data_IF_832369294774
#
_entry.id   IF_832369294774
#
_cell.length_a   1.000
_cell.length_b   1.000
_cell.length_c   1.000
_cell.angle_alpha   90.00
_cell.angle_beta   90.00
_cell.angle_gamma   90.00
#
_symmetry.space_group_name_H-M   'P 1'
#
loop_
_entity.id
_entity.type
_entity.pdbx_description
1 polymer ?
#
# COMPACT_ATOMS: atom_id res chain seq x y z
N UNK A 1 13.68 4.19 10.81
CA UNK A 1 12.98 4.88 9.91
C UNK A 1 11.37 4.93 10.31
N UNK A 2 10.84 6.45 10.46
CA UNK A 2 9.88 6.45 10.77
C UNK A 2 8.67 6.29 9.37
N UNK A 3 7.67 5.42 8.99
CA UNK A 3 7.09 5.04 8.08
C UNK A 3 5.70 6.01 8.23
N UNK A 4 5.28 6.60 8.81
CA UNK A 4 4.82 7.91 8.75
C UNK A 4 5.26 9.50 8.59
N UNK A 5 6.92 9.25 8.14
CA UNK A 5 7.52 10.43 8.34
C UNK A 5 6.61 11.33 6.99
N UNK A 6 6.46 12.61 6.81
CA UNK A 6 6.16 13.66 6.23
C UNK A 6 5.12 13.61 6.25
N UNK A 7 3.68 13.06 7.38
CA UNK A 7 2.58 13.81 7.92
C UNK A 7 2.82 15.07 9.02
N UNK A 8 3.59 15.55 9.63
CA UNK A 8 3.86 16.11 10.12
C UNK A 8 3.33 17.18 9.73
N UNK A 9 3.21 17.59 8.70
CA UNK A 9 3.03 18.73 7.68
C UNK A 9 1.45 19.11 7.62
N UNK A 10 0.74 17.91 7.70
CA UNK A 10 -0.83 17.86 8.20
C UNK A 10 -1.31 18.05 9.69
N UNK A 11 -0.08 18.36 11.06
CA UNK A 11 -0.26 18.71 11.97
C UNK A 11 -0.52 17.50 13.02
N UNK A 12 -0.32 16.79 11.80
CA UNK A 12 -0.51 14.87 12.92
C UNK A 12 1.28 14.62 13.85
N UNK A 13 0.12 13.97 14.87
CA UNK A 13 1.45 14.09 15.76
C UNK A 13 1.69 12.58 15.65
N UNK A 14 2.74 12.45 14.90
CA UNK A 14 2.86 11.12 14.80
C UNK A 14 3.85 9.99 15.68
N UNK A 15 3.88 10.94 17.22
CA UNK A 15 5.12 10.17 18.41
C UNK A 15 4.15 9.83 19.44
N UNK A 16 2.89 9.92 19.16
CA UNK A 16 1.39 9.35 20.19
C UNK A 16 1.44 7.75 19.62
N UNK A 17 1.81 7.32 18.44
CA UNK A 17 1.15 6.12 18.17
C UNK A 17 2.31 5.61 18.90
N UNK A 18 2.24 4.68 19.56
CA UNK A 18 2.63 3.38 20.32
C UNK A 18 4.06 3.42 19.55
N UNK A 19 5.24 3.47 20.68
CA UNK A 19 6.21 4.00 20.15
C UNK A 19 7.56 2.57 19.74
N UNK A 20 6.75 1.26 19.89
CA UNK A 20 7.11 0.34 19.91
C UNK A 20 7.40 -0.38 18.54
N UNK A 21 7.09 0.46 17.18
CA UNK A 21 6.59 0.10 15.89
C UNK A 21 7.75 1.39 15.40
N UNK A 22 8.01 2.34 15.08
CA UNK A 22 9.11 2.72 14.59
C UNK A 22 9.83 4.09 15.45
N UNK A 23 10.98 4.22 14.89
CA UNK A 23 12.34 4.77 15.47
C UNK A 23 12.83 6.01 14.63
N UNK A 24 12.60 7.41 14.21
CA UNK A 24 13.54 8.41 14.13
C UNK A 24 14.19 8.73 12.83
N UNK A 25 14.46 9.85 12.28
CA UNK A 25 14.40 11.07 12.40
C UNK A 25 15.20 11.94 11.50
N UNK A 26 14.95 12.58 10.19
CA UNK A 26 14.45 13.93 10.31
C UNK A 26 14.16 14.56 8.10
N UNK A 27 13.58 15.74 8.56
CA UNK A 27 13.18 16.72 8.13
C UNK A 27 13.15 17.09 6.39
N UNK A 28 12.31 18.36 6.28
CA UNK A 28 11.98 18.69 4.81
C UNK A 28 12.92 19.28 3.40
N UNK A 29 12.66 19.43 2.44
CA UNK A 29 12.16 20.06 1.07
C UNK A 29 11.74 19.93 0.02
N UNK A 30 10.77 20.63 -0.36
CA UNK A 30 10.21 21.47 -1.87
C UNK A 30 10.47 20.67 -3.15
N UNK A 31 8.98 20.56 -3.90
CA UNK A 31 8.75 20.34 -4.77
C UNK A 31 9.23 20.81 -6.22
N UNK A 32 9.80 19.54 -7.04
CA UNK A 32 9.85 20.66 -9.12
C UNK A 32 9.86 18.98 -10.07
N UNK A 33 9.82 19.48 -10.87
CA UNK A 33 8.36 19.19 -11.91
C UNK A 33 8.50 17.61 -12.56
N UNK A 34 7.22 17.08 -12.81
CA UNK A 34 7.03 16.05 -13.62
C UNK A 34 7.93 15.77 -14.92
N UNK A 35 8.47 14.68 -15.18
CA UNK A 35 9.40 14.02 -16.28
C UNK A 35 8.21 13.67 -16.93
N UNK A 36 8.19 13.78 -18.67
CA UNK A 36 7.03 13.47 -19.44
C UNK A 36 7.30 11.79 -20.02
N UNK A 37 6.12 11.21 -20.07
CA UNK A 37 5.66 10.18 -20.69
C UNK A 37 4.87 10.37 -22.20
N UNK A 38 5.19 10.23 -23.68
CA UNK A 38 4.91 10.34 -24.79
C UNK A 38 3.29 9.67 -25.30
N UNK A 39 2.53 10.24 -26.36
CA UNK A 39 1.16 10.47 -26.07
C UNK A 39 0.46 9.42 -26.60
N UNK A 40 -0.36 8.44 -25.46
CA UNK A 40 -1.36 7.50 -25.89
C UNK A 40 -2.48 7.92 -24.68
N UNK A 41 -3.68 8.18 -25.03
CA UNK A 41 -4.63 9.30 -23.76
C UNK A 41 -3.87 9.19 -22.80
N UNK A 42 -4.70 10.66 -22.23
CA UNK A 42 -3.62 11.20 -20.73
C UNK A 42 -4.21 10.47 -19.69
N UNK A 43 -3.70 10.35 -18.54
CA UNK A 43 -3.93 9.11 -17.44
C UNK A 43 -5.29 10.03 -17.11
N UNK A 44 -5.75 10.94 -17.14
CA UNK A 44 -6.89 11.91 -16.83
C UNK A 44 -8.39 11.22 -17.71
N UNK A 45 -8.25 10.62 -18.38
CA UNK A 45 -9.56 10.18 -19.42
C UNK A 45 -9.52 9.03 -18.98
N UNK A 46 -9.12 8.50 -18.00
CA UNK A 46 -9.30 7.23 -17.54
C UNK A 46 -9.86 7.19 -15.74
N UNK A 47 -9.85 8.76 -15.47
CA UNK A 47 -10.61 9.42 -14.28
C UNK A 47 -12.07 9.68 -14.21
N UNK A 48 -12.60 9.90 -13.26
CA UNK A 48 -13.99 10.78 -13.27
C UNK A 48 -14.40 11.43 -11.82
N UNK A 49 -14.63 12.63 -11.22
CA UNK A 49 -14.82 12.99 -10.28
C UNK A 49 -16.34 12.37 -9.75
N UNK A 50 -16.21 11.62 -8.16
CA UNK A 50 -17.35 11.24 -7.48
C UNK A 50 -17.45 12.13 -6.47
N UNK A 51 -18.51 12.43 -6.29
CA UNK A 51 -19.25 13.50 -5.02
C UNK A 51 -19.49 12.53 -4.55
N UNK A 52 -18.81 12.43 -2.86
CA UNK A 52 -18.91 11.50 -1.36
C UNK A 52 -19.10 12.19 -0.26
N UNK A 53 -19.63 11.80 1.02
CA UNK A 53 -19.84 12.13 2.10
C UNK A 53 -18.76 11.74 3.11
N UNK A 54 -18.10 12.53 3.60
CA UNK A 54 -16.74 12.15 4.94
C UNK A 54 -18.25 11.48 5.76
N UNK A 55 -17.13 10.17 6.56
CA UNK A 55 -18.41 9.44 6.90
C UNK A 55 -18.06 10.02 8.59
N UNK A 56 -16.70 10.88 8.75
CA UNK A 56 -17.01 11.33 9.96
C UNK A 56 -17.46 13.67 9.94
N UNK A 57 -17.11 13.70 9.45
CA UNK A 57 -17.29 15.02 9.03
C UNK A 57 -18.82 15.84 8.23
N UNK A 58 -19.26 14.43 7.64
CA UNK A 58 -20.86 14.98 6.91
C UNK A 58 -20.65 15.47 5.61
N UNK A 59 -19.51 17.07 5.07
CA UNK A 59 -18.99 16.97 4.55
C UNK A 59 -19.06 16.31 3.00
N UNK A 60 -19.42 16.84 1.64
CA UNK A 60 -19.49 16.30 0.61
C UNK A 60 -17.87 16.65 0.29
N UNK A 61 -17.36 16.06 -0.62
CA UNK A 61 -16.20 16.55 -1.47
C UNK A 61 -16.07 15.64 -2.84
N UNK A 62 -15.05 15.76 -3.55
CA UNK A 62 -14.98 14.90 -4.38
C UNK A 62 -13.60 14.03 -4.31
N UNK A 63 -13.75 12.68 -5.22
CA UNK A 63 -13.14 11.84 -5.32
C UNK A 63 -12.44 11.22 -6.55
N UNK A 64 -11.66 10.98 -7.09
CA UNK A 64 -11.16 10.86 -7.99
C UNK A 64 -11.42 9.47 -7.94
N UNK A 65 -11.73 8.81 -9.32
CA UNK A 65 -12.49 7.43 -9.30
C UNK A 65 -11.68 7.05 -10.70
N UNK A 66 -11.40 5.49 -10.76
CA UNK A 66 -10.93 4.99 -12.34
C UNK A 66 -11.70 4.21 -12.43
N UNK A 67 -12.44 4.81 -14.11
CA UNK A 67 -13.30 4.04 -15.00
C UNK A 67 -12.84 2.40 -15.16
N UNK A 68 -13.11 1.71 -13.86
CA UNK A 68 -13.09 0.55 -14.50
C UNK A 68 -13.42 -0.22 -16.07
N UNK A 69 -14.73 0.18 -16.45
CA UNK A 69 -14.68 -0.56 -17.83
C UNK A 69 -13.84 -0.35 -19.07
N UNK A 70 -13.11 0.82 -18.76
CA UNK A 70 -11.72 1.31 -19.74
C UNK A 70 -10.66 0.58 -20.06
N UNK A 71 -10.13 -0.20 -18.53
CA UNK A 71 -8.90 -0.97 -17.73
C UNK A 71 -8.83 -2.39 -18.19
N UNK A 72 -7.52 -1.81 -19.57
CA UNK A 72 -6.95 -3.14 -19.84
C UNK A 72 -6.05 -4.07 -19.04
N UNK A 73 -6.37 -5.02 -18.13
CA UNK A 73 -5.62 -5.81 -17.24
C UNK A 73 -4.15 -6.41 -18.00
N UNK A 74 -3.21 -6.55 -17.50
CA UNK A 74 -2.06 -7.01 -17.60
C UNK A 74 -2.00 -7.75 -16.28
N UNK A 75 -1.19 -8.96 -16.86
CA UNK A 75 -0.78 -10.06 -15.60
C UNK A 75 -0.28 -8.67 -14.10
N UNK A 76 -0.83 -9.46 -12.90
CA UNK A 76 -0.37 -8.84 -11.97
C UNK A 76 0.90 -9.42 -11.83
N UNK A 77 1.83 -8.00 -10.84
CA UNK A 77 3.25 -8.62 -10.02
C UNK A 77 3.54 -10.36 -9.60
N UNK A 78 4.76 -10.36 -8.85
CA UNK A 78 4.62 -11.53 -8.06
C UNK A 78 3.64 -11.57 -6.82
N UNK A 79 3.44 -10.52 -5.85
CA UNK A 79 3.04 -10.39 -4.80
C UNK A 79 1.14 -10.04 -5.28
N UNK A 80 0.67 -10.56 -6.44
CA UNK A 80 -0.72 -9.80 -6.45
C UNK A 80 -0.70 -8.59 -6.90
N UNK A 81 0.63 -7.61 -6.99
CA UNK A 81 0.09 -6.22 -7.50
C UNK A 81 -0.72 -6.20 -8.40
N UNK A 82 -2.17 -5.53 -8.62
CA UNK A 82 -3.02 -5.45 -9.85
C UNK A 82 -1.89 -4.66 -11.13
N UNK A 83 -1.95 -4.75 -12.37
CA UNK A 83 -1.26 -4.07 -13.35
C UNK A 83 -2.16 -3.69 -13.96
N UNK A 84 -2.07 -2.64 -15.39
CA UNK A 84 -2.89 -2.18 -16.51
C UNK A 84 -1.89 -1.49 -17.05
N UNK A 85 -2.29 -1.32 -18.54
CA UNK A 85 -1.28 -1.00 -19.84
C UNK A 85 -1.42 0.60 -19.62
N UNK A 86 -3.07 1.36 -19.37
CA UNK A 86 -2.90 2.73 -19.34
C UNK A 86 -3.02 3.83 -18.42
N UNK A 87 -3.14 2.84 -16.78
CA UNK A 87 -3.14 4.06 -15.68
C UNK A 87 -3.25 3.02 -14.88
N UNK A 88 -1.96 3.49 -13.38
CA UNK A 88 -2.32 2.79 -11.89
C UNK A 88 -3.14 2.72 -11.15
N UNK A 89 -4.23 2.11 -10.88
CA UNK A 89 -5.24 2.59 -10.14
C UNK A 89 -5.13 2.13 -8.65
N UNK A 90 -3.93 2.02 -8.15
CA UNK A 90 -3.58 1.56 -6.99
C UNK A 90 -3.42 3.60 -6.44
N UNK A 91 -2.81 4.18 -7.02
CA UNK A 91 -2.42 5.88 -7.03
C UNK A 91 -3.56 6.58 -6.31
N UNK A 92 -4.67 5.77 -7.12
CA UNK A 92 -6.17 6.49 -6.94
C UNK A 92 -7.32 6.17 -5.79
N UNK A 93 -6.84 4.57 -4.58
CA UNK A 93 -7.54 3.77 -4.43
C UNK A 93 -7.44 4.25 -2.96
N UNK A 94 -7.47 5.77 -2.17
CA UNK A 94 -7.77 6.17 -1.37
C UNK A 94 -8.28 7.17 -1.26
N UNK A 95 -9.43 7.35 -0.41
CA UNK A 95 -10.14 8.78 -0.09
C UNK A 95 -9.85 9.56 0.99
N UNK A 96 -8.97 10.74 1.12
CA UNK A 96 -8.54 11.74 1.84
C UNK A 96 -9.83 13.17 2.03
N UNK A 97 -10.35 13.00 3.21
CA UNK A 97 -11.47 14.19 3.39
C UNK A 97 -10.62 15.69 3.68
N UNK A 98 -10.86 16.42 2.49
CA UNK A 98 -10.36 17.79 2.67
C UNK A 98 -10.51 18.96 3.89
N UNK A 99 -11.80 18.26 4.62
CA UNK A 99 -12.32 19.18 5.50
C UNK A 99 -11.74 18.68 7.10
N UNK A 100 -11.54 17.54 7.10
CA UNK A 100 -11.39 16.84 8.62
C UNK A 100 -10.23 15.86 8.54
N UNK A 101 -9.35 15.80 7.38
CA UNK A 101 -8.27 14.78 7.27
C UNK A 101 -8.57 13.46 7.35
N UNK A 102 -10.10 12.76 7.48
CA UNK A 102 -10.22 11.36 7.25
C UNK A 102 -9.64 10.79 6.08
N UNK A 103 -8.77 9.72 6.35
CA UNK A 103 -8.32 9.06 5.26
C UNK A 103 -8.49 7.93 5.18
N UNK A 104 -8.90 6.80 4.45
CA UNK A 104 -9.06 5.36 4.34
C UNK A 104 -9.07 5.52 2.88
N UNK A 105 -8.94 3.64 2.68
CA UNK A 105 -9.01 2.94 1.48
C UNK A 105 -10.97 2.63 1.09
N UNK A 106 -11.03 2.70 0.22
CA UNK A 106 -12.88 3.11 -0.04
C UNK A 106 -13.55 1.76 0.90
N UNK A 107 -13.07 0.78 0.71
CA UNK A 107 -13.96 -0.16 1.09
C UNK A 107 -13.77 -0.37 2.81
N UNK A 108 -12.60 0.70 3.49
CA UNK A 108 -12.85 1.34 4.75
C UNK A 108 -13.44 2.75 5.64
N UNK A 109 -14.03 3.16 4.61
CA UNK A 109 -14.31 4.28 4.38
C UNK A 109 -15.88 4.46 5.05
N UNK A 110 -16.36 3.51 4.75
CA UNK A 110 -18.00 4.00 4.85
C UNK A 110 -18.32 3.50 6.34
N UNK A 111 -17.99 2.47 6.78
CA UNK A 111 -18.35 1.30 8.08
C UNK A 111 -17.64 2.16 9.13
N UNK A 112 -17.85 2.75 9.57
CA UNK A 112 -17.24 3.14 11.25
C UNK A 112 -17.83 3.04 12.36
N UNK A 113 -17.55 2.78 13.87
CA UNK A 113 -18.38 2.82 14.75
C UNK A 113 -18.35 4.30 15.43
N UNK A 114 -18.97 4.37 16.20
CA UNK A 114 -19.19 5.48 17.06
C UNK A 114 -17.84 6.14 17.66
N UNK A 115 -17.21 5.40 18.70
CA UNK A 115 -16.34 5.30 18.91
C UNK A 115 -14.75 5.53 18.20
N UNK A 116 -14.85 4.58 17.15
CA UNK A 116 -13.62 5.36 16.07
C UNK A 116 -13.97 5.74 15.43
N UNK A 117 -15.04 6.81 15.09
CA UNK A 117 -15.31 8.42 14.76
C UNK A 117 -14.68 9.42 15.76
N UNK A 118 -14.77 9.20 16.43
CA UNK A 118 -14.72 9.54 18.04
C UNK A 118 -13.14 9.72 18.30
N UNK A 119 -12.07 8.83 18.24
CA UNK A 119 -11.02 8.56 17.92
C UNK A 119 -9.98 9.55 16.86
N UNK A 120 -11.00 9.58 16.08
CA UNK A 120 -10.41 9.95 14.58
C UNK A 120 -10.51 11.67 14.81
N UNK A 121 -11.45 11.93 15.35
CA UNK A 121 -11.63 13.52 15.75
C UNK A 121 -11.12 14.12 16.45
N UNK A 122 -10.51 13.01 17.84
CA UNK A 122 -9.56 13.78 18.89
C UNK A 122 -8.27 13.82 18.56
N UNK A 123 -7.57 12.68 17.54
CA UNK A 123 -6.29 12.49 17.01
C UNK A 123 -6.07 13.21 15.64
N UNK A 124 -6.87 13.01 14.90
CA UNK A 124 -6.67 13.48 13.54
C UNK A 124 -7.39 15.26 13.27
N UNK A 125 -8.99 15.26 13.47
CA UNK A 125 -9.30 15.85 12.89
C UNK A 125 -9.10 17.45 13.43
N UNK A 126 -9.06 17.42 15.03
CA UNK A 126 -9.01 18.44 15.59
C UNK A 126 -7.40 19.23 15.51
N UNK A 127 -6.48 18.28 14.72
CA UNK A 127 -4.87 18.51 14.96
C UNK A 127 -4.50 18.99 12.86
N UNK A 128 -5.92 18.84 12.12
CA UNK A 128 -5.28 18.54 10.95
C UNK A 128 -5.25 20.06 10.24
N UNK A 129 -4.26 19.82 9.38
CA UNK A 129 -3.73 21.25 8.88
C UNK A 129 -3.81 20.89 7.11
N UNK A 130 -5.36 22.10 7.25
CA UNK A 130 -5.98 21.95 5.64
C UNK A 130 -5.04 22.38 4.79
N UNK A 131 -4.51 21.23 3.42
CA UNK A 131 -4.07 21.60 1.97
C UNK A 131 -4.76 23.05 1.66
N UNK A 132 -3.48 24.01 1.40
CA UNK A 132 -3.88 24.87 0.52
C UNK A 132 -4.34 25.01 -0.80
N UNK A 133 -3.72 24.15 -1.17
CA UNK A 133 -3.13 23.84 -2.81
C UNK A 133 -4.72 23.10 -3.29
N UNK A 134 -5.36 23.31 -4.55
CA UNK A 134 -6.16 22.74 -5.10
C UNK A 134 -5.77 21.46 -5.38
N UNK A 135 -6.77 19.89 -5.32
CA UNK A 135 -6.48 19.02 -5.73
C UNK A 135 -5.99 18.98 -7.02
N UNK A 136 -4.71 18.09 -7.51
CA UNK A 136 -4.46 17.88 -8.94
C UNK A 136 -5.06 16.68 -9.66
N UNK A 137 -5.13 17.08 -10.77
CA UNK A 137 -6.22 16.29 -11.70
C UNK A 137 -5.64 14.78 -11.71
N UNK A 138 -4.10 14.50 -11.76
CA UNK A 138 -3.92 13.26 -11.70
C UNK A 138 -2.99 13.05 -10.52
N UNK A 139 -2.47 12.01 -9.92
CA UNK A 139 -1.88 11.80 -8.76
C UNK A 139 -0.47 11.28 -9.11
N UNK A 140 0.97 11.60 -8.60
CA UNK A 140 1.95 11.07 -8.81
C UNK A 140 2.48 10.29 -7.85
N UNK A 141 2.79 9.26 -7.77
CA UNK A 141 3.73 8.34 -6.79
C UNK A 141 3.66 9.11 -5.61
N UNK A 142 4.80 10.00 -5.61
CA UNK A 142 4.40 10.88 -4.00
C UNK A 142 3.32 11.62 -3.48
N UNK A 143 2.01 11.56 -4.41
CA UNK A 143 1.05 11.80 -3.36
C UNK A 143 0.21 10.84 -3.06
N UNK A 144 0.37 9.99 -4.11
CA UNK A 144 -0.29 8.68 -3.68
C UNK A 144 0.46 8.06 -2.77
N UNK A 145 1.47 7.90 -2.26
CA UNK A 145 2.50 7.21 -0.96
C UNK A 145 2.18 8.04 -0.05
N UNK A 146 2.00 9.58 -0.09
CA UNK A 146 1.19 10.39 1.30
C UNK A 146 0.38 10.03 1.84
N UNK A 147 -1.22 9.95 0.53
CA UNK A 147 -2.32 9.76 0.40
C UNK A 147 -2.58 8.26 1.55
N UNK A 148 -1.68 7.68 1.11
CA UNK A 148 -1.55 5.79 1.63
C UNK A 148 -0.72 5.91 3.52
N UNK A 149 -0.08 6.87 3.27
CA UNK A 149 0.33 6.79 4.42
C UNK A 149 -0.59 7.81 5.61
N UNK A 150 -1.44 8.68 5.18
CA UNK A 150 -1.90 9.06 6.12
C UNK A 150 -3.46 7.73 6.11
N UNK A 151 -3.84 6.79 5.20
CA UNK A 151 -4.94 6.14 5.46
C UNK A 151 -4.23 5.04 6.40
N UNK A 152 -2.59 5.22 6.65
CA UNK A 152 -1.83 3.90 7.68
C UNK A 152 -1.83 5.01 8.69
N UNK A 153 -1.92 5.82 9.31
CA UNK A 153 -1.90 6.69 10.57
C UNK A 153 -3.26 6.45 10.36
N UNK A 154 -4.08 7.10 10.21
CA UNK A 154 -6.19 6.41 10.36
C UNK A 154 -6.29 5.38 10.80
N UNK A 155 -5.74 4.50 10.16
CA UNK A 155 -5.94 2.85 10.55
C UNK A 155 -5.63 2.46 11.54
N UNK A 156 -4.22 2.70 12.32
CA UNK A 156 -3.58 2.53 13.60
C UNK A 156 -4.44 3.53 14.55
N UNK A 157 -4.65 4.86 14.39
CA UNK A 157 -6.04 5.61 15.10
C UNK A 157 -6.69 5.36 16.12
N UNK A 158 -7.81 4.52 14.65
CA UNK A 158 -8.69 4.20 14.85
C UNK A 158 -8.91 2.79 15.20
N UNK A 159 -7.81 1.81 16.09
CA UNK A 159 -7.45 0.51 16.18
C UNK A 159 -7.84 -0.48 15.06
N UNK A 160 -8.10 -0.02 14.14
CA UNK A 160 -8.65 -1.10 12.62
C UNK A 160 -7.58 -2.51 12.69
N UNK A 161 -8.61 -3.70 12.29
CA UNK A 161 -7.85 -4.65 11.95
C UNK A 161 -6.15 -5.04 11.69
N UNK A 162 -5.49 -5.91 11.79
CA UNK A 162 -3.93 -5.75 11.50
C UNK A 162 -4.22 -6.22 9.82
N UNK A 163 -5.03 -6.58 9.06
CA UNK A 163 -5.52 -6.74 7.81
C UNK A 163 -5.44 -5.45 7.56
N UNK A 164 -6.42 -4.76 7.97
CA UNK A 164 -6.66 -3.10 7.04
C UNK A 164 -4.98 -2.22 6.86
N UNK A 165 -4.27 -2.34 8.10
CA UNK A 165 -2.96 -1.77 8.24
C UNK A 165 -1.97 -2.67 7.63
N UNK A 166 -1.68 -3.66 7.29
CA UNK A 166 -0.66 -4.68 6.68
C UNK A 166 -1.29 -4.36 5.05
N UNK A 167 -2.44 -4.16 4.60
CA UNK A 167 -2.12 -4.12 3.01
C UNK A 167 -2.48 -2.42 2.68
N UNK A 168 -2.39 -1.68 3.74
CA UNK A 168 -2.04 -0.65 3.54
C UNK A 168 -0.33 -0.41 3.44
N UNK A 169 0.06 -0.98 4.15
CA UNK A 169 1.93 -1.67 4.07
C UNK A 169 2.04 -1.67 3.03
N UNK A 170 1.40 -2.94 2.19
CA UNK A 170 1.58 -3.44 0.83
C UNK A 170 1.62 -2.55 -0.22
N UNK A 171 0.34 -2.14 -0.03
CA UNK A 171 0.40 -0.97 -1.20
C UNK A 171 1.40 0.66 -1.55
N UNK A 172 1.87 0.67 -0.16
CA UNK A 172 2.73 1.57 -0.30
C UNK A 172 4.12 0.89 -0.09
N UNK A 173 4.49 -0.24 -0.60
CA UNK A 173 5.73 -0.68 -0.50
C UNK A 173 5.42 -1.21 -2.62
N UNK A 174 4.45 -1.10 -3.16
CA UNK A 174 4.30 -1.52 -4.10
C UNK A 174 4.06 0.07 -5.06
N UNK A 175 3.75 1.36 -4.33
CA UNK A 175 4.05 3.00 -4.92
C UNK A 175 5.45 2.83 -4.70
N UNK A 176 6.57 2.78 -3.99
CA UNK A 176 7.78 2.67 -3.40
C UNK A 176 8.54 2.12 -4.68
N UNK A 177 8.23 0.30 -4.99
CA UNK A 177 8.74 -0.32 -6.12
C UNK A 177 8.59 0.58 -7.57
N UNK A 178 7.54 1.18 -7.95
CA UNK A 178 7.41 2.16 -9.22
C UNK A 178 8.04 3.52 -8.90
N UNK A 179 8.31 4.21 -7.63
CA UNK A 179 8.96 5.23 -7.69
C UNK A 179 10.17 5.28 -7.63
N UNK A 180 11.30 3.87 -7.36
CA UNK A 180 12.05 3.73 -7.67
C UNK A 180 12.97 3.67 -9.01
N UNK A 181 11.88 2.80 -9.88
CA UNK A 181 12.06 3.04 -11.26
C UNK A 181 12.24 4.39 -11.92
N UNK A 182 11.44 5.21 -11.47
CA UNK A 182 11.21 6.55 -11.79
C UNK A 182 12.54 7.54 -11.54
N UNK A 183 12.87 7.43 -10.59
CA UNK A 183 14.25 7.87 -9.79
C UNK A 183 15.84 8.03 -10.06
N UNK A 184 16.18 9.21 -10.58
CA UNK A 184 17.49 9.12 -10.88
C UNK A 184 18.98 8.50 -10.07
N UNK A 185 20.02 8.19 -10.82
CA UNK A 185 21.25 8.01 -9.90
C UNK A 185 22.48 8.87 -10.22
N UNK A 186 21.99 10.09 -10.79
CA UNK A 186 23.43 11.03 -11.73
C UNK A 186 24.13 11.62 -10.38
N UNK A 187 23.49 11.79 -9.51
CA UNK A 187 24.49 12.12 -8.18
C UNK A 187 24.87 11.83 -6.77
N UNK A 188 25.02 12.26 -5.89
CA UNK A 188 25.58 11.56 -4.74
C UNK A 188 24.30 11.92 -3.54
N UNK A 189 23.62 12.87 -4.13
CA UNK A 189 22.07 13.08 -3.04
C UNK A 189 21.01 12.31 -4.00
N UNK A 190 20.74 12.12 -4.98
CA UNK A 190 20.06 11.04 -5.75
C UNK A 190 19.75 9.73 -5.26
N UNK A 191 21.38 9.24 -5.36
CA UNK A 191 21.86 7.60 -4.81
C UNK A 191 21.19 7.56 -3.34
N UNK A 192 21.36 8.57 -3.03
CA UNK A 192 21.24 8.65 -1.02
C UNK A 192 19.52 8.75 -1.19
N UNK A 193 19.02 9.23 -1.59
CA UNK A 193 17.57 9.06 -1.49
C UNK A 193 16.98 8.24 -1.84
N UNK A 194 17.34 7.44 -3.38
CA UNK A 194 16.46 6.44 -4.05
C UNK A 194 17.16 5.35 -3.02
N UNK A 195 18.32 4.75 -2.09
CA UNK A 195 18.91 4.11 -1.36
C UNK A 195 17.57 4.91 0.06
N UNK A 196 17.36 5.41 0.27
CA UNK A 196 16.46 5.68 1.45
C UNK A 196 15.14 5.30 1.03
N UNK A 197 14.53 5.03 -0.15
CA UNK A 197 13.19 4.80 -0.52
C UNK A 197 13.71 3.34 -1.19
N UNK A 198 14.54 3.04 -0.92
CA UNK A 198 14.91 1.35 -0.69
C UNK A 198 14.37 0.48 0.29
N UNK A 199 14.88 1.51 1.08
CA UNK A 199 14.92 1.08 2.62
C UNK A 199 13.79 1.13 3.11
N UNK A 200 13.20 2.09 2.80
CA UNK A 200 11.75 2.08 3.55
C UNK A 200 10.68 1.38 2.69
N UNK A 201 10.97 0.84 1.17
CA UNK A 201 10.07 0.08 0.04
C UNK A 201 10.56 -1.43 0.73
N UNK A 202 11.60 -1.70 1.83
CA UNK A 202 12.05 -2.72 1.94
C UNK A 202 11.14 -3.29 3.64
N UNK A 203 11.29 -1.81 4.39
CA UNK A 203 10.44 -1.86 5.33
C UNK A 203 8.68 -1.83 5.41
N UNK A 204 8.21 -1.33 4.57
CA UNK A 204 6.54 -1.23 4.34
C UNK A 204 6.38 -2.71 3.77
N UNK A 205 7.14 -3.71 3.24
CA UNK A 205 7.14 -4.72 2.24
C UNK A 205 7.40 -6.28 3.64
N UNK A 206 8.11 -5.50 5.47
CA UNK A 206 8.09 -6.40 6.02
C UNK A 206 6.94 -6.27 7.17
N UNK A 207 6.58 -5.07 7.37
CA UNK A 207 5.33 -4.62 8.03
C UNK A 207 4.48 -5.16 7.88
N UNK A 208 4.07 -5.65 5.95
CA UNK A 208 2.66 -5.66 5.16
C UNK A 208 3.07 -7.41 5.58
N UNK A 209 4.39 -8.18 5.52
CA UNK A 209 4.24 -9.65 6.01
C UNK A 209 3.84 -10.05 7.16
N UNK A 210 4.29 -9.41 8.44
CA UNK A 210 3.97 -9.43 9.74
C UNK A 210 2.45 -9.07 10.50
N UNK A 211 2.51 -8.36 9.85
CA UNK A 211 0.60 -7.83 9.70
C UNK A 211 0.42 -8.65 9.25
N UNK A 212 0.62 -9.60 7.90
CA UNK A 212 -0.80 -10.77 7.79
C UNK A 212 -0.42 -11.58 8.22
N UNK A 213 0.78 -11.87 9.19
CA UNK A 213 1.00 -12.95 9.95
C UNK A 213 -0.07 -13.40 11.08
N UNK A 214 0.18 -12.24 11.38
CA UNK A 214 -1.46 -11.84 12.59
C UNK A 214 -2.87 -11.71 12.21
N UNK A 215 -2.36 -11.10 11.13
CA UNK A 215 -4.19 -11.07 10.53
C UNK A 215 -4.62 -13.10 10.12
N UNK A 216 -3.81 -13.40 9.91
CA UNK A 216 -4.20 -15.02 9.51
C UNK A 216 -4.54 -15.32 11.06
N UNK A 217 -3.86 -15.16 12.02
CA UNK A 217 -4.22 -16.22 13.38
C UNK A 217 -4.94 -15.56 14.17
N UNK A 218 -5.97 -14.24 13.73
CA UNK A 218 -6.72 -13.20 14.60
C UNK A 218 -8.13 -12.83 14.09
N UNK A 219 -8.11 -13.06 12.67
CA UNK A 219 -8.94 -12.41 11.67
C UNK A 219 -10.14 -13.69 11.10
N UNK A 220 -11.24 -13.66 10.50
CA UNK A 220 -11.93 -14.67 9.71
C UNK A 220 -11.41 -13.96 8.06
N UNK A 221 -11.15 -15.50 6.92
CA UNK A 221 -11.47 -15.47 5.80
C UNK A 221 -12.77 -14.70 5.00
N UNK A 222 -12.98 -13.93 4.54
CA UNK A 222 -11.70 -13.50 3.37
C UNK A 222 -10.92 -11.98 3.60
N UNK A 223 -9.31 -11.96 4.13
CA UNK A 223 -9.15 -10.91 4.31
C UNK A 223 -8.10 -10.23 3.50
N UNK A 224 -9.04 -8.98 3.41
CA UNK A 224 -9.08 -8.08 2.14
C UNK A 224 -9.38 -8.32 1.02
N UNK A 225 -10.29 -9.11 0.96
CA UNK A 225 -11.33 -9.62 0.29
C UNK A 225 -10.23 -10.79 -0.57
N UNK A 226 -9.39 -11.16 -0.29
CA UNK A 226 -8.81 -12.80 -0.27
C UNK A 226 -9.12 -14.01 -0.01
N UNK A 227 -9.50 -14.80 -0.41
CA UNK A 227 -9.56 -16.18 -0.02
C UNK A 227 -8.32 -16.87 0.51
N UNK A 228 -8.08 -17.80 1.87
CA UNK A 228 -7.09 -18.72 2.36
C UNK A 228 -6.06 -19.20 1.17
N UNK A 229 -6.11 -19.71 0.06
CA UNK A 229 -5.29 -19.81 -0.44
C UNK A 229 -4.74 -18.46 -1.45
N UNK A 230 -5.42 -17.67 -1.65
CA UNK A 230 -4.84 -16.22 -2.52
C UNK A 230 -3.96 -15.62 -1.15
N UNK A 231 -4.22 -16.13 -0.15
CA UNK A 231 -3.07 -14.94 1.22
C UNK A 231 -2.59 -16.21 1.07
N UNK A 232 -2.07 -17.23 1.26
CA UNK A 232 -1.34 -18.69 1.46
C UNK A 232 -0.11 -18.05 0.15
N UNK A 233 -0.77 -17.53 -0.99
CA UNK A 233 0.10 -17.55 -2.24
C UNK A 233 0.90 -16.17 -2.13
N UNK A 234 0.21 -14.83 -1.48
CA UNK A 234 0.78 -13.61 -1.17
C UNK A 234 1.78 -13.91 -0.03
N UNK A 235 1.37 -14.86 0.63
CA UNK A 235 2.65 -15.07 1.89
C UNK A 235 3.86 -15.65 1.50
N UNK A 236 3.32 -16.77 0.80
CA UNK A 236 4.37 -17.45 -0.18
C UNK A 236 5.58 -16.42 -0.94
N UNK A 237 5.14 -15.44 -1.18
CA UNK A 237 6.00 -14.11 -2.65
C UNK A 237 6.51 -13.50 -1.22
N UNK A 238 6.32 -13.19 -0.37
CA UNK A 238 6.66 -12.43 0.89
C UNK A 238 7.89 -13.38 1.27
N UNK A 239 7.30 -13.95 2.01
CA UNK A 239 8.53 -15.05 2.70
C UNK A 239 9.66 -15.76 1.18
N UNK A 240 9.24 -15.43 0.47
CA UNK A 240 10.58 -16.17 -0.70
C UNK A 240 11.49 -14.56 -1.03
N UNK A 241 10.63 -13.18 -0.80
CA UNK A 241 11.25 -12.55 -0.87
C UNK A 241 12.59 -11.74 -0.25
N UNK A 242 11.89 -12.41 1.29
CA UNK A 242 12.53 -12.29 2.64
C UNK A 242 13.54 -13.80 2.81
N UNK A 243 13.84 -14.54 1.31
CA UNK A 243 14.38 -15.85 1.91
C UNK A 243 14.38 -16.83 2.80
N UNK A 244 12.82 -16.40 3.42
CA UNK A 244 12.32 -17.51 4.32
C UNK A 244 11.50 -18.50 3.40
N UNK A 245 12.83 -19.19 2.76
CA UNK A 245 11.91 -20.37 1.88
C UNK A 245 11.49 -21.60 2.50
N UNK A 246 11.87 -22.04 4.00
CA UNK A 246 10.72 -22.90 4.64
C UNK A 246 9.55 -22.30 4.76
N UNK A 247 8.99 -21.25 5.13
CA UNK A 247 7.47 -20.45 5.00
C UNK A 247 7.36 -20.43 3.89
N UNK A 248 7.82 -20.26 2.65
CA UNK A 248 7.00 -20.03 1.31
C UNK A 248 6.97 -21.16 0.60
N UNK A 249 7.50 -21.90 0.98
CA UNK A 249 7.34 -23.98 0.38
C UNK A 249 6.14 -24.62 1.30
N UNK A 250 6.21 -23.99 2.91
CA UNK A 250 4.79 -24.47 3.42
C UNK A 250 3.62 -24.14 3.03
N UNK A 251 3.77 -22.84 2.84
CA UNK A 251 2.92 -22.08 2.00
C UNK A 251 1.79 -22.33 0.58
N UNK A 252 3.33 -22.74 -0.38
CA UNK A 252 3.07 -23.61 -1.14
C UNK A 252 2.28 -24.91 -1.51
N UNK A 253 2.98 -25.28 -0.47
CA UNK A 253 2.06 -26.98 -0.48
C UNK A 253 0.78 -26.88 -0.20
N UNK A 254 0.24 -25.93 0.75
CA UNK A 254 -1.24 -26.06 1.11
C UNK A 254 -2.08 -25.59 0.00
N UNK A 255 -1.55 -25.04 -0.86
CA UNK A 255 -2.31 -24.44 -2.22
C UNK A 255 -2.43 -25.85 -2.94
N UNK A 256 -1.06 -26.23 -3.23
CA UNK A 256 -1.13 -27.50 -4.65
C UNK A 256 -1.53 -28.36 -4.32
N UNK A 257 -2.00 -29.35 -2.65
CA UNK A 257 -1.97 -30.43 -2.58
C UNK A 257 -3.54 -29.96 -1.91
N UNK A 258 -4.27 -28.67 -1.44
CA UNK A 258 -5.93 -28.76 -2.09
C UNK A 258 -6.26 -29.03 -2.73
N UNK A 259 -7.98 -29.94 -2.93
CA UNK A 259 -8.85 -29.92 -3.77
C UNK A 259 -9.57 -29.11 -3.61
N UNK A 260 -9.75 -27.57 -3.24
CA UNK A 260 -10.58 -27.16 -3.77
C UNK A 260 -9.90 -25.41 -4.04
N UNK A 261 -8.31 -25.17 -4.07
CA UNK A 261 -8.06 -24.37 -4.65
C UNK A 261 -7.89 -23.79 -6.26
N UNK A 262 -8.10 -23.14 -6.40
CA UNK A 262 -8.83 -22.47 -8.04
C UNK A 262 -7.26 -22.98 -8.61
N UNK A 263 -7.62 -23.44 -10.06
CA UNK A 263 -6.34 -23.74 -10.93
C UNK A 263 -5.25 -22.38 -11.36
N UNK A 264 -6.12 -21.71 -11.40
CA UNK A 264 -5.43 -20.34 -11.32
C UNK A 264 -4.09 -20.21 -10.55
N UNK A 265 -4.54 -19.88 -8.99
CA UNK A 265 -3.52 -19.88 -8.51
C UNK A 265 -2.88 -20.61 -8.00
N UNK A 266 -3.11 -22.27 -8.69
CA UNK A 266 -2.38 -23.44 -8.21
C UNK A 266 -1.50 -23.16 -9.62
N UNK A 267 -1.65 -23.06 -10.74
CA UNK A 267 -0.88 -22.26 -11.84
C UNK A 267 0.71 -21.29 -11.11
N UNK A 268 -0.19 -20.63 -10.85
CA UNK A 268 0.89 -19.32 -9.95
C UNK A 268 2.00 -19.92 -8.76
N UNK A 269 1.17 -21.10 -8.22
CA UNK A 269 1.95 -21.60 -7.09
C UNK A 269 3.26 -22.34 -7.62
N UNK A 270 2.98 -23.58 -8.79
CA UNK A 270 4.02 -24.31 -9.54
C UNK A 270 4.91 -23.46 -10.21
N UNK A 271 4.77 -22.34 -10.53
CA UNK A 271 5.72 -21.21 -11.01
C UNK A 271 6.83 -20.96 -9.79
N UNK A 272 6.47 -20.08 -8.94
CA UNK A 272 6.67 -20.15 -7.41
C UNK A 272 7.70 -21.20 -6.98
N UNK A 273 6.76 -22.23 -6.96
CA UNK A 273 7.67 -23.63 -6.51
C UNK A 273 8.93 -23.60 -7.04
N UNK A 274 9.08 -23.32 -8.43
CA UNK A 274 10.40 -23.50 -9.40
C UNK A 274 12.10 -22.59 -8.85
N UNK A 275 11.17 -21.08 -8.33
CA UNK A 275 11.85 -20.37 -8.38
C UNK A 275 12.12 -19.99 -6.73
N UNK A 276 11.76 -21.06 -6.11
CA UNK A 276 12.18 -21.39 -4.69
C UNK A 276 13.22 -22.79 -4.41
N UNK A 277 12.49 -23.73 -5.32
CA UNK A 277 13.84 -24.22 -5.74
C UNK A 277 14.90 -24.14 -5.96
N UNK A 278 15.13 -23.76 -7.10
CA UNK A 278 15.83 -22.99 -7.68
C UNK A 278 16.86 -22.02 -6.85
N UNK A 279 16.48 -21.20 -5.91
CA UNK A 279 17.01 -20.18 -4.96
C UNK A 279 17.61 -20.93 -4.07
N UNK A 280 17.19 -21.87 -3.36
CA UNK A 280 17.51 -23.08 -2.59
C UNK A 280 19.01 -23.78 -2.77
N UNK A 281 18.62 -23.75 -4.10
CA UNK A 281 20.10 -24.84 -4.63
C UNK A 281 21.48 -23.84 -4.69
N UNK A 282 20.83 -22.44 -5.37
CA UNK A 282 22.50 -21.23 -5.67
C UNK A 282 22.45 -21.19 -4.06
N UNK A 283 21.59 -20.81 -3.02
CA UNK A 283 22.50 -20.50 -2.13
C UNK A 283 23.18 -21.46 -1.30
N UNK A 284 22.73 -23.15 -1.57
CA UNK A 284 23.39 -24.25 -1.29
C UNK A 284 24.78 -24.50 -2.09
N UNK A 285 24.69 -23.81 -3.54
CA UNK A 285 26.29 -23.85 -4.29
C UNK A 285 26.98 -22.64 -3.89
N UNK A 286 27.07 -21.81 -3.37
CA UNK A 286 27.12 -20.64 -3.15
C UNK A 286 27.65 -20.33 -1.33
N UNK A 287 27.64 -21.48 -0.76
CA UNK A 287 28.37 -21.60 0.63
C UNK A 287 29.37 -22.83 0.19
#
# INVERSE_FOLDING_TARGET
>A
MNLLSGLEKFGLNVEKIDKDLFKKEFEKQNSRPKSKIQPSQSEKDFLYNKKINCTVCRDPFDVKIVKSARLRRMEPDFDLRPRYHDIDPVKYDVYSCPHCGYTAMPRYFEHLTKGQIELIKEEICENFVFPTEDEPETYDLETAITRYKLAMFTSITKHARDSEIAYTCLKIAWLYRDLLKEMPETNAEEIAAKKEAADLQAEFYKEAFEGFQKAISSEDFPICGMDSYTMDYLMACLAFHFKQYSYASKSISNILSSQTAQRRIKDKALDLKTDIVNAIKQEAAGK
#
